data_IF_783433955209
#
_entry.id   IF_783433955209
#
_cell.length_a   1.000
_cell.length_b   1.000
_cell.length_c   1.000
_cell.angle_alpha   90.00
_cell.angle_beta   90.00
_cell.angle_gamma   90.00
#
_symmetry.space_group_name_H-M   'P 1'
#
loop_
_entity.id
_entity.type
_entity.pdbx_description
1 polymer ?
#
# COMPACT_ATOMS: atom_id res chain seq x y z
N UNK A 1 -8.55 11.09 29.03
CA UNK A 1 -7.60 10.99 27.98
C UNK A 1 -7.40 9.82 27.21
N UNK A 2 -8.07 9.53 25.89
CA UNK A 2 -7.54 8.75 24.96
C UNK A 2 -6.35 8.42 24.88
N UNK A 3 -5.86 7.51 25.23
CA UNK A 3 -4.36 6.84 24.34
C UNK A 3 -4.24 6.73 23.29
N UNK A 4 -3.32 7.63 22.94
CA UNK A 4 -2.89 7.73 21.01
C UNK A 4 -2.15 6.98 21.13
N UNK A 5 -1.85 6.50 19.76
CA UNK A 5 -1.03 5.17 19.70
C UNK A 5 -1.03 5.02 18.21
N UNK A 6 0.60 5.43 17.70
CA UNK A 6 0.92 4.86 16.22
C UNK A 6 1.89 3.39 16.45
N UNK A 7 1.34 3.24 14.81
CA UNK A 7 2.19 2.12 14.47
C UNK A 7 3.42 2.20 13.26
N UNK A 8 4.22 1.57 13.18
CA UNK A 8 5.26 1.45 12.21
C UNK A 8 5.74 0.48 11.88
N UNK A 9 5.96 0.59 10.57
CA UNK A 9 7.68 -0.80 10.23
C UNK A 9 8.93 -0.46 10.69
N UNK A 10 9.51 -1.10 10.48
CA UNK A 10 10.73 -1.70 10.90
C UNK A 10 11.98 -1.54 10.45
N UNK A 11 12.16 -1.05 9.05
CA UNK A 11 13.30 0.08 8.35
C UNK A 11 13.15 1.28 7.84
N UNK A 12 11.71 1.60 7.15
CA UNK A 12 11.16 3.09 7.12
C UNK A 12 10.31 3.76 8.20
N UNK A 13 10.59 5.08 8.21
CA UNK A 13 9.57 5.50 9.15
C UNK A 13 8.99 5.83 8.48
N UNK A 14 8.67 6.54 7.38
CA UNK A 14 7.16 7.12 6.64
C UNK A 14 8.02 6.80 4.93
N UNK A 15 6.69 6.81 4.18
CA UNK A 15 7.39 7.20 2.53
C UNK A 15 6.27 8.25 2.17
N UNK A 16 6.59 8.95 1.29
CA UNK A 16 5.69 10.39 0.47
C UNK A 16 5.42 9.38 -0.89
N UNK A 17 4.36 9.67 -1.18
CA UNK A 17 4.18 9.64 -3.36
C UNK A 17 3.22 11.15 -3.04
N UNK A 18 3.48 11.38 -4.48
CA UNK A 18 2.82 12.16 -4.96
C UNK A 18 2.22 11.89 -6.25
N UNK A 19 1.11 12.21 -5.93
CA UNK A 19 0.07 11.38 -6.70
C UNK A 19 -0.57 12.60 -7.84
N UNK A 20 -1.12 12.34 -9.11
CA UNK A 20 -1.80 13.52 -9.55
C UNK A 20 -3.41 13.87 -9.49
N UNK A 21 -4.33 13.03 -8.96
CA UNK A 21 -5.14 13.02 -8.95
C UNK A 21 -5.19 12.33 -7.44
N UNK A 22 -5.85 13.64 -5.99
CA UNK A 22 -5.77 13.00 -4.74
C UNK A 22 -7.58 11.76 -4.67
N UNK A 23 -8.25 12.60 -4.81
CA UNK A 23 -9.59 11.18 -4.96
C UNK A 23 -9.34 10.47 -5.16
N UNK A 24 -9.11 10.10 -6.76
CA UNK A 24 -8.63 9.14 -7.35
C UNK A 24 -7.58 7.88 -6.93
N UNK A 25 -6.79 8.70 -6.45
CA UNK A 25 -5.76 7.63 -5.23
C UNK A 25 -6.38 7.07 -4.18
N UNK A 26 -7.16 8.16 -3.69
CA UNK A 26 -7.79 8.01 -2.53
C UNK A 26 -8.83 6.59 -2.51
N UNK A 27 -9.67 6.84 -3.96
CA UNK A 27 -10.28 5.44 -3.70
C UNK A 27 -10.08 4.60 -4.27
N UNK A 28 -8.54 4.44 -4.86
CA UNK A 28 -8.11 2.90 -5.27
C UNK A 28 -7.25 2.73 -3.90
N UNK A 29 -6.44 3.22 -3.16
CA UNK A 29 -5.53 2.77 -2.39
C UNK A 29 -6.82 2.84 -1.00
N UNK A 30 -7.83 3.04 -0.76
CA UNK A 30 -8.70 2.57 0.36
C UNK A 30 -9.20 1.03 -0.08
N UNK A 31 -9.06 0.87 -1.63
CA UNK A 31 -9.97 -0.35 -1.55
C UNK A 31 -9.13 -1.20 -1.81
N UNK A 32 -7.44 -1.48 -2.13
CA UNK A 32 -6.85 -2.12 -2.09
C UNK A 32 -6.24 -2.20 -0.53
N UNK A 33 -6.45 -1.34 0.61
CA UNK A 33 -6.20 -1.31 1.75
C UNK A 33 -6.89 -2.05 2.63
N UNK A 34 -8.24 -2.15 2.19
CA UNK A 34 -9.52 -2.63 2.92
C UNK A 34 -8.89 -4.44 2.38
N UNK A 35 -8.90 -4.18 1.26
CA UNK A 35 -8.37 -5.92 0.79
C UNK A 35 -7.33 -6.67 2.02
N UNK A 36 -6.28 -5.79 2.34
CA UNK A 36 -5.17 -6.08 2.65
C UNK A 36 -4.82 -5.78 4.61
N UNK A 37 -6.55 -5.09 4.85
CA UNK A 37 -7.02 -5.13 5.87
C UNK A 37 -5.97 -3.86 7.26
N UNK A 38 -5.76 -2.92 6.36
CA UNK A 38 -4.84 -2.35 6.09
C UNK A 38 -5.68 -0.73 6.86
N UNK A 39 -5.94 -0.05 7.84
CA UNK A 39 -6.57 0.93 7.92
C UNK A 39 -6.26 2.05 7.29
N UNK A 40 -7.27 3.29 6.50
CA UNK A 40 -6.64 4.58 6.47
C UNK A 40 -6.74 5.21 7.61
N UNK A 41 -4.88 5.42 8.09
CA UNK A 41 -4.83 6.30 9.93
C UNK A 41 -5.42 7.56 9.52
N UNK A 42 -5.94 8.51 8.56
CA UNK A 42 -6.28 9.42 8.26
C UNK A 42 -6.27 10.16 7.00
N UNK A 43 -6.60 11.64 7.11
CA UNK A 43 -6.98 12.31 5.99
C UNK A 43 -7.07 14.01 6.27
N UNK A 44 -6.68 14.58 5.40
CA UNK A 44 -6.84 15.76 5.31
C UNK A 44 -7.38 16.38 3.57
N UNK A 45 -6.97 17.99 3.07
CA UNK A 45 -7.62 18.42 2.15
C UNK A 45 -6.33 17.85 1.11
N UNK A 46 -5.28 17.80 1.33
CA UNK A 46 -4.38 17.87 0.33
C UNK A 46 -3.38 16.61 0.50
N UNK A 47 -4.17 15.52 1.82
CA UNK A 47 -3.48 14.21 1.93
C UNK A 47 -3.86 13.05 2.60
N UNK A 48 -3.58 11.84 2.63
CA UNK A 48 -4.27 11.12 3.30
C UNK A 48 -3.12 9.65 3.20
N UNK A 49 -3.66 8.92 4.57
CA UNK A 49 -1.91 7.88 5.02
C UNK A 49 -2.32 6.82 5.19
N UNK A 50 -1.46 5.48 5.20
CA UNK A 50 -2.14 4.55 5.70
C UNK A 50 -0.38 4.60 6.34
N UNK A 51 -0.85 3.66 7.42
CA UNK A 51 0.76 3.10 8.30
C UNK A 51 1.61 4.12 8.27
N UNK A 52 2.71 3.49 7.22
CA UNK A 52 4.10 4.64 7.18
C UNK A 52 3.81 5.32 5.86
N UNK A 53 2.47 4.94 4.94
CA UNK A 53 2.65 5.92 3.31
C UNK A 53 1.78 6.68 3.59
N UNK A 54 2.76 7.80 3.30
CA UNK A 54 1.63 9.31 2.82
C UNK A 54 1.57 9.20 1.66
N UNK A 55 0.20 9.80 0.84
CA UNK A 55 0.05 9.83 -0.41
C UNK A 55 -0.48 11.25 -0.41
N UNK A 56 -0.29 12.40 -1.36
CA UNK A 56 -0.19 13.73 -1.67
C UNK A 56 -0.59 14.50 -2.85
N UNK A 57 -1.45 15.40 -2.49
CA UNK A 57 -1.50 15.78 -4.02
C UNK A 57 -0.62 17.29 -3.84
N UNK A 58 0.17 17.58 -4.94
CA UNK A 58 0.76 18.60 -5.39
C UNK A 58 1.20 19.42 -5.07
N UNK A 59 2.07 20.20 -4.16
CA UNK A 59 2.05 21.08 -3.20
C UNK A 59 1.36 20.41 -2.21
N UNK A 60 1.23 19.72 -1.29
CA UNK A 60 1.76 19.36 -0.20
C UNK A 60 2.63 19.75 0.86
N UNK A 61 2.51 19.86 2.13
CA UNK A 61 3.87 20.33 3.16
C UNK A 61 4.04 19.27 3.82
N UNK A 62 3.71 17.77 3.32
CA UNK A 62 4.12 16.86 3.89
C UNK A 62 5.04 15.79 3.18
N UNK A 63 4.93 16.69 1.66
CA UNK A 63 5.52 15.44 0.63
C UNK A 63 5.42 16.53 -0.53
N UNK A 64 7.08 17.47 -0.77
CA UNK A 64 7.91 17.95 -1.42
C UNK A 64 7.82 17.26 -3.23
N UNK A 65 7.57 17.50 -4.14
CA UNK A 65 7.82 17.31 -5.71
C UNK A 65 7.04 17.19 -6.60
N UNK A 66 7.60 17.01 -7.33
CA UNK A 66 6.66 16.07 -8.77
C UNK A 66 5.92 14.78 -8.49
N UNK A 67 5.04 14.65 -9.46
CA UNK A 67 4.63 13.34 -9.28
C UNK A 67 5.36 12.14 -9.87
N UNK A 68 5.20 11.12 -8.24
CA UNK A 68 6.12 10.13 -7.70
C UNK A 68 6.60 8.78 -9.48
N UNK A 69 5.90 8.72 -9.52
CA UNK A 69 5.28 7.69 -10.99
C UNK A 69 6.53 6.56 -11.04
N UNK A 70 5.80 5.45 -11.21
CA UNK A 70 6.84 4.32 -11.44
C UNK A 70 7.23 3.65 -10.35
N UNK A 71 7.45 4.15 -9.21
CA UNK A 71 8.29 3.40 -7.70
C UNK A 71 7.10 2.43 -7.82
N UNK A 72 8.10 1.25 -7.03
CA UNK A 72 7.17 -0.29 -6.63
C UNK A 72 6.74 0.05 -5.28
N UNK A 73 6.11 -0.67 -5.00
CA UNK A 73 5.63 -1.01 -3.33
C UNK A 73 4.86 -2.27 -3.16
N UNK A 74 5.11 -3.33 -2.68
CA UNK A 74 5.18 -4.25 -2.21
C UNK A 74 4.14 -4.46 -0.85
N UNK A 75 2.96 -4.46 -0.70
CA UNK A 75 2.36 -4.81 0.38
C UNK A 75 2.44 -6.53 1.06
N UNK A 76 2.16 -6.61 2.26
CA UNK A 76 2.48 -7.86 2.78
C UNK A 76 0.98 -8.66 2.91
N UNK A 77 0.47 -9.20 2.32
CA UNK A 77 -0.76 -10.47 2.09
C UNK A 77 -0.68 -11.40 3.58
N UNK A 78 -1.31 -11.94 4.14
CA UNK A 78 -1.84 -12.86 5.31
C UNK A 78 -1.48 -14.62 4.06
N UNK A 79 -2.59 -14.20 3.22
CA UNK A 79 -2.14 -15.83 2.52
C UNK A 79 -2.48 -15.26 0.55
N UNK A 80 -2.85 -16.26 0.11
CA UNK A 80 -3.34 -15.90 -1.16
C UNK A 80 -4.63 -15.70 -1.57
N UNK A 81 -5.57 -16.23 -0.73
CA UNK A 81 -6.54 -15.50 -1.08
C UNK A 81 -7.13 -13.73 -0.52
N UNK A 82 -6.46 -13.35 0.06
CA UNK A 82 -5.61 -12.07 0.48
C UNK A 82 -4.80 -11.16 -0.92
N UNK A 83 -4.54 -11.80 -1.26
CA UNK A 83 -3.87 -11.19 -2.62
C UNK A 83 -4.70 -10.94 -3.92
N UNK A 84 -5.20 -12.07 -3.60
CA UNK A 84 -6.53 -12.19 -5.24
C UNK A 84 -7.76 -10.87 -4.89
N UNK A 85 -7.92 -11.03 -3.62
CA UNK A 85 -8.78 -10.51 -3.24
C UNK A 85 -7.99 -8.73 -3.12
N UNK A 86 -7.28 -8.24 -3.30
CA UNK A 86 -6.29 -7.15 -3.55
C UNK A 86 -6.23 -6.80 -4.89
N UNK A 87 -5.93 -7.66 -5.52
CA UNK A 87 -6.31 -7.51 -7.09
C UNK A 87 -7.44 -7.43 -7.82
N UNK A 88 -8.30 -7.82 -7.06
CA UNK A 88 -9.82 -7.43 -7.32
C UNK A 88 -10.44 -6.29 -7.24
N UNK A 89 -10.05 -5.92 -6.08
CA UNK A 89 -10.50 -4.64 -5.34
C UNK A 89 -9.50 -3.50 -5.86
N UNK A 90 -8.16 -3.92 -6.81
CA UNK A 90 -7.28 -2.32 -7.52
C UNK A 90 -8.17 -2.94 -9.08
N UNK A 91 -8.67 -3.73 -9.82
CA UNK A 91 -9.33 -3.65 -10.74
C UNK A 91 -10.39 -2.54 -11.01
N UNK A 92 -11.47 -2.90 -9.43
CA UNK A 92 -12.40 -2.46 -9.55
C UNK A 92 -12.36 -0.85 -9.75
N UNK A 93 -11.13 -0.26 -9.06
CA UNK A 93 -11.05 1.21 -8.60
C UNK A 93 -10.19 1.96 -9.60
N UNK A 94 -10.08 1.33 -10.83
CA UNK A 94 -8.80 2.00 -11.81
C UNK A 94 -7.67 1.58 -11.43
N UNK A 95 -7.68 0.95 -11.19
CA UNK A 95 -6.26 -0.30 -11.37
C UNK A 95 -6.10 -0.69 -12.50
N UNK A 96 -4.89 -0.56 -13.13
CA UNK A 96 -4.63 -1.55 -14.57
C UNK A 96 -3.84 -2.95 -13.93
N UNK A 97 -3.79 -3.61 -15.18
CA UNK A 97 -3.46 -4.80 -14.79
C UNK A 97 -1.44 -4.76 -14.84
N UNK A 98 -0.97 -5.61 -14.22
CA UNK A 98 0.36 -5.41 -14.52
C UNK A 98 1.22 -7.07 -14.21
N UNK A 99 0.01 -7.77 -13.80
CA UNK A 99 0.46 -9.37 -13.69
C UNK A 99 -0.57 -9.71 -12.96
N UNK A 100 -1.12 -10.60 -12.91
CA UNK A 100 -2.53 -10.99 -11.99
C UNK A 100 -1.85 -12.17 -11.20
N UNK A 101 -2.67 -12.34 -10.32
CA UNK A 101 -2.65 -13.26 -9.08
C UNK A 101 -1.69 -14.46 -9.73
N UNK A 102 -0.68 -15.09 -8.81
CA UNK A 102 -0.16 -16.61 -9.50
C UNK A 102 1.36 -16.25 -8.67
N UNK A 103 1.70 -17.69 -8.87
CA UNK A 103 3.13 -18.06 -8.41
C UNK A 103 4.01 -17.45 -8.73
N UNK A 104 5.30 -16.84 -8.37
CA UNK A 104 6.32 -16.01 -9.10
C UNK A 104 8.02 -17.27 -8.51
N UNK A 105 7.75 -18.17 -9.26
CA UNK A 105 8.54 -19.33 -9.26
C UNK A 105 9.91 -19.27 -9.22
N UNK A 106 9.99 -17.83 -10.59
CA UNK A 106 11.30 -17.34 -10.93
C UNK A 106 12.27 -16.18 -9.32
N UNK A 107 11.37 -15.77 -8.85
CA UNK A 107 11.73 -15.45 -7.48
C UNK A 107 12.28 -16.44 -6.02
N UNK A 108 11.68 -17.24 -5.97
CA UNK A 108 11.29 -18.15 -5.14
C UNK A 108 10.19 -18.70 -5.06
N UNK A 109 9.82 -20.75 -4.68
CA UNK A 109 9.01 -21.37 -4.52
C UNK A 109 8.27 -20.47 -3.20
N UNK A 110 7.07 -20.61 -3.19
CA UNK A 110 5.97 -20.21 -2.35
C UNK A 110 6.12 -18.49 -2.59
N UNK A 111 6.13 -18.02 -2.97
CA UNK A 111 5.83 -16.32 -3.31
C UNK A 111 5.18 -16.27 -4.41
N UNK A 112 3.84 -15.78 -3.54
CA UNK A 112 2.54 -15.82 -4.43
C UNK A 112 1.78 -14.21 -4.37
N UNK A 113 2.13 -13.51 -5.50
CA UNK A 113 1.85 -12.02 -6.06
C UNK A 113 0.75 -11.81 -6.52
N UNK A 114 0.34 -10.59 -6.54
CA UNK A 114 -0.49 -9.58 -7.96
C UNK A 114 0.46 -8.78 -7.73
N UNK A 115 0.31 -8.04 -9.05
CA UNK A 115 1.01 -6.71 -9.42
C UNK A 115 0.14 -5.47 -10.11
N UNK A 116 -0.15 -4.28 -10.11
CA UNK A 116 -1.34 -3.30 -10.36
C UNK A 116 -1.18 -2.02 -10.34
N UNK A 117 -0.80 -1.48 -11.53
CA UNK A 117 -0.37 -0.07 -12.06
C UNK A 117 -1.51 0.86 -11.14
N UNK A 118 -1.47 1.64 -9.96
CA UNK A 118 -1.89 2.36 -9.39
C UNK A 118 -2.93 3.78 -10.46
N UNK A 119 -3.29 4.71 -10.43
CA UNK A 119 -3.44 5.81 -11.32
C UNK A 119 -2.50 6.56 -11.86
N UNK A 120 -1.51 6.59 -11.25
CA UNK A 120 -0.41 7.61 -11.66
C UNK A 120 0.58 6.54 -12.13
N UNK A 121 0.62 5.22 -12.40
CA UNK A 121 1.72 4.32 -12.94
C UNK A 121 2.35 3.79 -12.07
N UNK A 122 2.01 3.70 -10.80
CA UNK A 122 3.24 3.52 -9.38
C UNK A 122 2.93 1.42 -9.56
N UNK A 123 3.60 0.66 -9.56
CA UNK A 123 3.86 -0.33 -9.26
C UNK A 123 3.27 -1.02 -8.05
N UNK A 124 2.00 -1.56 -7.86
CA UNK A 124 1.71 -1.95 -6.61
C UNK A 124 1.15 -3.28 -6.42
N UNK A 125 2.10 -3.68 -5.37
CA UNK A 125 2.15 -5.37 -5.47
C UNK A 125 1.41 -5.62 -3.84
N UNK A 126 0.43 -6.75 -3.89
CA UNK A 126 0.42 -7.68 -3.11
C UNK A 126 1.09 -9.00 -2.95
N UNK A 127 1.55 -9.43 -1.78
CA UNK A 127 2.61 -10.71 -1.78
C UNK A 127 2.12 -11.30 -0.50
N UNK A 128 2.30 -12.25 -0.34
CA UNK A 128 2.44 -13.70 0.52
C UNK A 128 3.79 -14.60 0.14
N UNK A 129 3.85 -15.04 1.44
CA UNK A 129 5.21 -16.06 1.18
C UNK A 129 5.30 -17.22 1.88
N UNK A 130 5.09 -18.49 1.46
CA UNK A 130 5.20 -19.96 2.38
C UNK A 130 6.17 -19.76 3.44
N UNK A 131 6.30 -20.23 4.55
CA UNK A 131 6.64 -20.28 5.79
C UNK A 131 7.11 -19.11 6.10
N UNK A 132 7.09 -18.12 5.84
CA UNK A 132 7.38 -16.86 6.43
C UNK A 132 6.71 -16.52 7.99
N UNK A 133 7.98 -16.12 9.06
CA UNK A 133 7.64 -15.62 10.16
C UNK A 133 7.47 -14.29 10.31
N UNK A 134 6.08 -13.60 10.84
CA UNK A 134 6.11 -12.24 11.11
C UNK A 134 6.13 -11.87 12.94
N UNK A 135 7.57 -11.84 12.57
CA UNK A 135 8.41 -11.55 14.32
C UNK A 135 7.95 -10.66 15.02
N UNK A 136 7.14 -9.17 14.43
CA UNK A 136 6.40 -8.55 15.11
C UNK A 136 5.48 -7.94 14.12
N UNK A 137 4.57 -7.28 14.65
CA UNK A 137 2.96 -6.57 13.54
C UNK A 137 3.82 -5.07 13.67
N UNK A 138 4.27 -4.33 14.11
CA UNK A 138 4.52 -3.23 14.17
C UNK A 138 5.68 -2.47 15.58
N UNK A 139 6.65 -1.69 14.94
CA UNK A 139 7.00 -0.47 16.01
C UNK A 139 5.80 0.06 16.97
N UNK A 140 5.30 0.18 17.99
CA UNK A 140 4.76 0.98 18.92
C UNK A 140 5.24 2.02 19.62
N UNK A 141 4.40 3.15 19.28
CA UNK A 141 4.77 4.43 19.79
C UNK A 141 3.78 4.88 20.17
N UNK A 142 3.83 5.34 21.84
CA UNK A 142 2.51 6.28 22.53
C UNK A 142 3.14 7.32 22.35
N UNK A 143 1.93 8.53 22.88
CA UNK A 143 2.24 9.97 22.62
C UNK A 143 1.10 10.70 23.03
#
# INVERSE_FOLDING_TARGET
>A
MAHKERHKGRLIDHIGLVVGDLPASKAFYTAVFNALKIPIGGSDDKNFWADELFISAPGSAEVQGALTGRVHLAFQAEDQAMVDAFYEAAMAHGGRDNGPPGERAAYHAGYYAAFVLDPDGNNIEAVTRAGAERSAASVRIAY
#
